data_IF_460181418207
#
_entry.id   IF_460181418207
#
_cell.length_a   1.000
_cell.length_b   1.000
_cell.length_c   1.000
_cell.angle_alpha   90.00
_cell.angle_beta   90.00
_cell.angle_gamma   90.00
#
_symmetry.space_group_name_H-M   'P 1'
#
loop_
_entity.id
_entity.type
_entity.pdbx_description
1 polymer ?
#
# COMPACT_ATOMS: atom_id res chain seq x y z
N UNK A 1 4.22 -13.24 -11.51
CA UNK A 1 4.41 -14.30 -10.56
C UNK A 1 5.47 -13.70 -9.34
N UNK A 2 7.02 -13.88 -10.42
CA UNK A 2 8.76 -13.70 -9.86
C UNK A 2 8.61 -12.28 -8.95
N UNK A 3 7.76 -10.84 -9.18
CA UNK A 3 7.56 -9.99 -8.01
C UNK A 3 6.82 -10.12 -6.77
N UNK A 4 6.35 -11.20 -6.60
CA UNK A 4 5.00 -11.47 -5.76
C UNK A 4 6.33 -12.14 -4.36
N UNK A 5 6.83 -13.11 -5.24
CA UNK A 5 8.20 -13.78 -4.69
C UNK A 5 9.23 -13.45 -3.81
N UNK A 6 9.84 -11.96 -4.82
CA UNK A 6 10.87 -11.19 -4.30
C UNK A 6 9.83 -10.59 -2.87
N UNK A 7 8.90 -10.13 -3.29
CA UNK A 7 8.06 -9.52 -1.88
C UNK A 7 7.87 -10.14 -0.73
N UNK A 8 7.70 -11.37 -1.09
CA UNK A 8 7.35 -12.30 0.36
C UNK A 8 8.83 -12.54 0.66
N UNK A 9 9.62 -12.69 -0.26
CA UNK A 9 11.30 -12.66 0.50
C UNK A 9 12.16 -11.61 0.91
N UNK A 10 11.47 -10.34 0.45
CA UNK A 10 12.18 -9.49 1.42
C UNK A 10 11.45 -8.58 2.71
N UNK A 11 9.70 -9.31 2.49
CA UNK A 11 8.92 -9.00 3.99
C UNK A 11 9.65 -10.28 4.80
N UNK A 12 10.23 -11.27 4.48
CA UNK A 12 10.71 -12.27 5.40
C UNK A 12 12.30 -11.69 6.25
N UNK A 13 13.44 -11.54 5.11
CA UNK A 13 14.08 -10.79 5.29
C UNK A 13 13.91 -9.88 6.38
N UNK A 14 13.05 -8.89 6.14
CA UNK A 14 12.51 -7.62 7.24
C UNK A 14 11.65 -8.13 8.16
N UNK A 15 11.28 -9.42 8.65
CA UNK A 15 11.10 -9.76 9.49
C UNK A 15 12.18 -10.12 10.45
N UNK A 16 13.42 -11.37 9.74
CA UNK A 16 14.45 -11.95 10.33
C UNK A 16 15.19 -10.66 10.50
N UNK A 17 15.65 -10.08 10.10
CA UNK A 17 16.51 -8.75 10.17
C UNK A 17 16.20 -7.69 11.91
N UNK A 18 14.91 -7.48 11.80
CA UNK A 18 14.10 -7.02 13.09
C UNK A 18 14.29 -7.76 14.14
N UNK A 19 13.95 -8.92 14.08
CA UNK A 19 14.02 -9.87 15.10
C UNK A 19 15.43 -9.48 15.49
N UNK A 20 16.20 -10.22 14.74
CA UNK A 20 18.02 -10.05 14.90
C UNK A 20 18.10 -8.55 16.15
N UNK A 21 17.81 -7.88 15.41
CA UNK A 21 18.26 -6.54 15.84
C UNK A 21 17.71 -6.28 17.46
N UNK A 22 16.37 -7.03 17.67
CA UNK A 22 15.71 -6.64 18.74
C UNK A 22 16.26 -8.18 19.37
N UNK A 23 16.85 -8.81 19.44
CA UNK A 23 17.50 -9.98 19.93
C UNK A 23 19.03 -9.52 20.70
N UNK A 24 19.65 -8.61 19.50
CA UNK A 24 20.67 -7.74 19.85
C UNK A 24 20.42 -7.17 21.30
N UNK A 25 19.51 -5.68 21.01
CA UNK A 25 19.23 -5.29 22.03
C UNK A 25 18.82 -5.76 23.40
N UNK A 26 17.73 -6.85 23.84
CA UNK A 26 17.49 -7.63 24.57
C UNK A 26 18.89 -8.46 25.15
N UNK A 27 20.00 -8.62 24.83
CA UNK A 27 21.31 -9.50 25.14
C UNK A 27 21.96 -7.89 25.77
N UNK A 28 22.05 -6.93 25.05
CA UNK A 28 22.50 -5.65 25.57
C UNK A 28 21.98 -5.83 26.79
N UNK A 29 20.56 -5.44 26.83
CA UNK A 29 20.05 -4.82 28.22
C UNK A 29 20.02 -6.01 29.43
N UNK A 30 20.74 -7.35 28.79
CA UNK A 30 20.17 -8.16 30.08
C UNK A 30 21.81 -8.15 30.73
N UNK A 31 23.08 -8.07 29.64
CA UNK A 31 24.39 -7.95 30.07
C UNK A 31 24.48 -7.14 30.28
N UNK A 32 24.06 -5.87 30.43
CA UNK A 32 24.54 -4.76 31.09
C UNK A 32 23.36 -4.67 32.58
N UNK A 33 22.35 -4.69 33.01
CA UNK A 33 21.73 -5.10 33.95
C UNK A 33 22.35 -6.18 34.86
N UNK A 34 22.63 -7.27 34.38
CA UNK A 34 23.31 -8.63 35.62
C UNK A 34 24.62 -8.69 35.26
N UNK A 35 25.53 -7.24 34.77
CA UNK A 35 26.58 -7.07 35.00
C UNK A 35 27.52 -8.28 34.00
N UNK A 36 26.97 -9.34 32.82
CA UNK A 36 27.87 -9.85 32.43
C UNK A 36 28.12 -9.65 30.92
N UNK A 37 29.41 -10.42 30.78
CA UNK A 37 29.75 -9.57 29.08
C UNK A 37 28.79 -10.23 28.51
N UNK A 38 28.74 -8.83 27.27
CA UNK A 38 27.80 -8.90 26.10
C UNK A 38 28.80 -9.48 25.03
N UNK A 39 27.99 -10.93 24.44
CA UNK A 39 28.36 -11.27 23.18
C UNK A 39 29.50 -10.99 21.97
N UNK A 40 30.60 -11.62 22.39
CA UNK A 40 31.55 -10.94 21.10
C UNK A 40 30.88 -10.92 19.37
N UNK A 41 30.27 -11.89 19.38
CA UNK A 41 29.55 -11.77 18.18
C UNK A 41 29.13 -10.25 17.71
N UNK A 42 28.30 -9.86 18.91
CA UNK A 42 27.73 -8.73 18.20
C UNK A 42 28.85 -7.54 18.50
N UNK A 43 29.85 -7.49 19.03
CA UNK A 43 30.88 -6.52 18.89
C UNK A 43 31.67 -6.66 17.41
N UNK A 44 31.91 -7.86 17.04
CA UNK A 44 32.57 -7.96 16.28
C UNK A 44 31.69 -7.41 14.57
N UNK A 45 30.07 -7.41 14.80
CA UNK A 45 29.06 -7.07 14.19
C UNK A 45 29.31 -5.43 13.72
N UNK A 46 29.40 -5.06 15.53
CA UNK A 46 29.29 -3.65 15.47
C UNK A 46 30.36 -3.18 14.95
N UNK A 47 31.18 -3.33 15.10
CA UNK A 47 33.19 -3.35 14.15
C UNK A 47 32.64 -3.16 12.80
N UNK A 48 32.83 -4.30 12.31
CA UNK A 48 32.25 -4.69 10.64
C UNK A 48 31.21 -3.67 10.14
N UNK A 49 29.96 -3.18 10.48
CA UNK A 49 29.01 -2.00 10.01
C UNK A 49 29.79 -0.71 10.46
N UNK A 50 31.26 -0.34 11.33
CA UNK A 50 31.51 0.86 11.61
C UNK A 50 32.44 1.51 10.35
N UNK A 51 32.70 0.47 9.71
CA UNK A 51 34.16 0.94 8.29
C UNK A 51 35.51 1.21 9.24
N UNK A 52 35.93 1.95 7.97
CA UNK A 52 38.09 1.48 8.69
C UNK A 52 38.33 2.29 9.75
N UNK A 53 37.72 3.14 10.18
CA UNK A 53 38.42 4.13 11.50
C UNK A 53 38.41 3.90 12.29
N UNK A 54 39.33 3.78 12.91
CA UNK A 54 40.44 3.22 14.01
C UNK A 54 39.87 3.82 15.06
N UNK A 55 39.00 3.40 16.33
CA UNK A 55 38.42 3.63 17.31
C UNK A 55 38.92 2.69 18.41
N UNK A 56 39.31 3.43 19.68
CA UNK A 56 39.70 2.92 20.76
C UNK A 56 38.52 3.21 21.61
N UNK A 57 38.64 1.39 22.47
CA UNK A 57 37.28 0.70 22.70
C UNK A 57 37.26 1.14 24.64
N UNK A 58 38.91 1.73 24.99
CA UNK A 58 38.95 1.51 26.10
C UNK A 58 37.74 2.52 27.00
N UNK A 59 37.15 1.68 27.82
CA UNK A 59 36.09 2.44 28.99
C UNK A 59 35.09 2.47 28.95
N UNK A 60 34.40 1.73 27.80
CA UNK A 60 33.21 1.24 27.59
C UNK A 60 32.31 0.70 28.62
N UNK A 61 31.45 0.86 29.59
CA UNK A 61 30.71 0.26 29.74
C UNK A 61 29.34 -0.22 29.52
N UNK A 62 28.94 -1.76 29.45
CA UNK A 62 27.52 -2.04 28.91
C UNK A 62 26.62 -1.17 29.48
N UNK A 63 25.81 -0.59 30.35
CA UNK A 63 24.99 0.48 30.51
C UNK A 63 25.03 1.41 29.84
N UNK A 64 26.46 2.28 29.40
CA UNK A 64 26.88 3.48 28.60
C UNK A 64 26.53 2.62 27.56
N UNK A 65 26.38 1.79 26.95
CA UNK A 65 25.93 1.23 25.47
C UNK A 65 24.39 1.04 25.60
N UNK A 66 24.29 0.13 26.63
CA UNK A 66 22.75 0.02 26.66
C UNK A 66 22.18 1.42 26.77
N UNK A 67 22.16 2.70 27.18
CA UNK A 67 21.81 4.01 27.70
C UNK A 67 21.47 4.71 26.00
N UNK A 68 22.90 4.19 25.24
CA UNK A 68 22.92 5.05 23.94
C UNK A 68 21.69 4.51 23.02
N UNK A 69 21.92 3.16 23.23
CA UNK A 69 20.66 2.39 22.15
C UNK A 69 19.65 2.78 22.56
N UNK A 70 19.03 2.64 23.92
CA UNK A 70 17.76 3.14 24.65
C UNK A 70 17.34 4.63 24.49
N UNK A 71 18.37 5.14 24.01
CA UNK A 71 18.28 6.78 23.81
C UNK A 71 17.60 6.91 22.37
N UNK A 72 18.83 6.42 21.53
CA UNK A 72 18.70 6.09 19.85
C UNK A 72 16.82 5.50 19.57
N UNK A 73 16.15 4.52 20.29
CA UNK A 73 14.92 4.05 20.23
C UNK A 73 14.41 4.56 20.75
N UNK A 74 13.86 5.60 21.47
CA UNK A 74 13.30 6.61 22.20
C UNK A 74 12.91 7.41 20.86
N UNK A 75 14.28 8.00 20.60
CA UNK A 75 13.79 9.56 19.81
C UNK A 75 13.57 8.76 18.19
N UNK A 76 13.93 7.20 18.41
CA UNK A 76 13.50 7.06 16.73
C UNK A 76 11.92 6.93 16.95
N UNK A 77 11.13 6.99 17.93
CA UNK A 77 9.63 6.15 18.59
C UNK A 77 9.01 7.76 18.47
N UNK A 78 9.72 8.17 19.20
CA UNK A 78 9.04 9.97 19.77
C UNK A 78 9.05 10.66 17.62
N UNK A 79 9.93 10.70 17.06
CA UNK A 79 9.93 11.39 15.82
C UNK A 79 9.16 10.36 15.11
N UNK A 80 9.28 8.94 14.82
CA UNK A 80 7.59 8.38 14.38
C UNK A 80 6.66 8.87 14.92
N UNK A 81 6.03 9.40 16.30
CA UNK A 81 5.08 9.76 16.49
C UNK A 81 4.72 11.02 16.30
N UNK A 82 5.50 11.90 15.79
CA UNK A 82 5.15 13.13 15.53
C UNK A 82 4.80 13.07 14.19
N UNK A 83 5.69 12.38 13.27
CA UNK A 83 5.23 12.21 11.45
C UNK A 83 4.43 11.54 11.81
N UNK A 84 3.66 10.67 12.07
CA UNK A 84 2.28 9.86 11.93
C UNK A 84 1.05 11.15 12.63
N UNK A 85 1.28 11.67 12.92
CA UNK A 85 0.16 12.63 13.93
C UNK A 85 0.30 13.66 12.55
N UNK A 86 1.47 14.20 11.61
CA UNK A 86 0.87 14.98 10.88
C UNK A 86 0.52 14.09 9.49
N UNK A 87 0.82 13.12 9.42
CA UNK A 87 0.68 12.61 7.81
C UNK A 87 -1.39 12.08 8.19
N UNK A 88 -1.14 11.81 9.63
CA UNK A 88 -3.09 11.42 10.38
C UNK A 88 -3.60 12.81 9.75
N UNK A 89 -3.40 13.95 10.23
CA UNK A 89 -3.88 15.49 10.13
C UNK A 89 -3.77 15.56 9.02
N UNK A 90 -3.15 14.86 7.63
CA UNK A 90 -3.50 15.33 6.05
C UNK A 90 -4.40 14.75 5.18
N UNK A 91 -4.26 13.41 5.96
CA UNK A 91 -5.24 12.41 5.14
C UNK A 91 -6.43 11.62 6.16
N UNK A 92 -6.27 11.74 7.58
CA UNK A 92 -7.75 11.26 7.97
C UNK A 92 -7.33 9.66 8.43
N UNK A 93 -6.18 9.48 7.79
CA UNK A 93 -6.28 7.70 8.21
C UNK A 93 -4.85 7.25 8.47
N UNK A 94 -5.35 6.56 9.90
CA UNK A 94 -3.84 5.90 10.68
C UNK A 94 -3.02 5.28 9.65
N UNK A 95 -3.59 3.98 8.98
CA UNK A 95 -3.38 3.11 8.00
C UNK A 95 -2.47 4.20 7.23
N UNK A 96 -2.64 4.84 6.44
CA UNK A 96 -2.24 5.70 5.70
C UNK A 96 -0.60 6.20 6.05
N UNK A 97 -0.95 6.99 7.52
CA UNK A 97 0.13 7.68 8.33
C UNK A 97 1.08 6.82 8.61
N UNK A 98 0.68 5.41 9.14
CA UNK A 98 1.99 4.16 9.33
C UNK A 98 2.64 3.83 8.35
N UNK A 99 1.73 3.50 6.99
CA UNK A 99 2.35 3.20 5.80
C UNK A 99 3.89 4.32 5.38
N UNK A 100 2.91 5.72 5.40
CA UNK A 100 4.03 6.76 5.45
C UNK A 100 5.07 6.44 6.00
N UNK A 101 4.90 6.71 7.29
CA UNK A 101 6.39 6.68 8.28
C UNK A 101 7.27 5.16 8.14
N UNK A 102 6.62 4.15 7.89
CA UNK A 102 7.18 3.05 7.55
C UNK A 102 8.50 3.25 6.10
N UNK A 103 7.77 4.29 5.34
CA UNK A 103 8.41 4.20 3.88
C UNK A 103 9.28 4.91 4.10
N UNK A 104 9.55 6.15 5.43
CA UNK A 104 10.39 7.07 5.36
C UNK A 104 11.24 6.63 6.43
N UNK A 105 11.33 5.43 7.18
CA UNK A 105 11.87 4.78 7.98
C UNK A 105 13.51 5.12 7.94
N UNK A 106 13.86 4.35 6.48
CA UNK A 106 15.27 4.56 6.20
C UNK A 106 16.06 6.26 6.32
N UNK A 107 15.44 6.90 6.04
CA UNK A 107 15.58 8.54 6.12
C UNK A 107 15.58 8.96 7.49
N UNK A 108 14.79 8.58 7.93
CA UNK A 108 14.70 9.08 9.47
C UNK A 108 15.76 8.29 10.32
N UNK A 109 16.42 7.02 9.62
CA UNK A 109 17.19 6.07 10.81
C UNK A 109 18.26 7.15 10.63
N UNK A 110 18.69 7.46 9.10
CA UNK A 110 19.91 7.86 8.12
C UNK A 110 20.12 9.31 9.21
N UNK A 111 19.03 10.56 8.90
CA UNK A 111 19.26 11.52 9.81
C UNK A 111 19.42 11.44 11.06
N UNK A 112 19.23 10.65 11.84
CA UNK A 112 19.17 10.62 13.44
C UNK A 112 20.63 10.25 13.81
N UNK A 113 21.21 9.24 12.78
CA UNK A 113 22.21 8.90 12.85
C UNK A 113 23.55 10.09 12.70
N UNK A 114 23.28 10.84 11.16
CA UNK A 114 24.19 11.93 10.91
C UNK A 114 24.19 12.89 12.53
N UNK A 115 22.96 13.18 12.87
CA UNK A 115 22.63 14.32 13.32
C UNK A 115 23.09 13.78 15.14
N UNK A 116 23.04 12.55 15.60
CA UNK A 116 23.98 12.08 16.82
C UNK A 116 25.09 12.02 16.60
N UNK A 117 25.67 11.86 15.60
CA UNK A 117 27.34 12.09 15.40
C UNK A 117 27.27 13.54 15.42
N UNK A 118 27.20 14.55 14.84
CA UNK A 118 27.14 15.91 15.09
C UNK A 118 27.26 16.45 16.42
N UNK A 119 26.07 15.91 16.99
CA UNK A 119 26.23 16.15 18.53
C UNK A 119 27.54 15.84 19.33
N UNK A 120 27.65 14.61 18.87
CA UNK A 120 28.67 13.69 19.37
C UNK A 120 30.48 14.73 19.08
N UNK A 121 30.80 14.93 17.91
CA UNK A 121 31.40 15.76 17.83
C UNK A 121 31.57 17.21 18.37
N UNK A 122 30.38 17.97 18.09
CA UNK A 122 30.38 19.30 19.06
C UNK A 122 30.67 19.31 20.96
N UNK A 123 30.11 17.81 20.96
CA UNK A 123 30.32 17.94 22.52
C UNK A 123 32.10 17.16 22.67
N UNK A 124 32.62 16.56 22.03
CA UNK A 124 34.05 16.54 22.09
C UNK A 124 34.56 17.72 21.97
N UNK A 125 34.10 18.47 21.10
CA UNK A 125 35.21 19.93 20.76
C UNK A 125 34.90 20.75 22.13
N UNK A 126 33.76 20.95 23.24
CA UNK A 126 33.27 21.87 23.90
C UNK A 126 33.69 20.77 24.92
N UNK A 127 33.95 19.53 25.48
CA UNK A 127 34.55 18.59 26.28
C UNK A 127 36.14 18.59 26.14
N UNK A 128 36.91 18.63 27.44
CA UNK A 128 38.28 18.35 27.57
C UNK A 128 38.83 17.13 27.48
N UNK A 129 37.77 15.86 27.02
CA UNK A 129 38.02 15.03 26.95
C UNK A 129 37.81 14.55 25.15
N UNK A 130 38.99 14.39 24.47
CA UNK A 130 39.74 14.73 23.14
C UNK A 130 38.95 13.00 22.49
N UNK A 131 38.36 12.31 23.13
CA UNK A 131 38.00 10.98 22.64
C UNK A 131 36.91 10.43 21.96
N UNK A 132 36.25 10.44 20.83
CA UNK A 132 34.91 10.08 20.38
C UNK A 132 34.82 8.34 21.11
N UNK A 133 34.23 8.03 21.78
CA UNK A 133 33.65 6.87 22.03
C UNK A 133 32.41 6.27 21.17
N UNK A 134 32.63 5.80 20.09
CA UNK A 134 31.94 4.50 19.44
C UNK A 134 31.53 3.25 20.33
N UNK A 135 30.26 3.19 20.04
CA UNK A 135 30.27 1.75 21.31
C UNK A 135 29.48 0.68 20.00
N UNK A 136 30.30 -0.22 20.10
CA UNK A 136 30.35 -1.58 18.84
C UNK A 136 28.68 -2.00 19.17
N UNK A 137 28.31 -2.54 20.24
CA UNK A 137 27.46 -3.15 20.08
C UNK A 137 25.99 -2.11 20.14
N UNK A 138 26.25 -0.95 19.94
CA UNK A 138 24.99 0.43 19.89
C UNK A 138 25.22 0.44 18.36
N UNK A 139 26.59 0.29 17.21
CA UNK A 139 26.31 0.34 16.32
C UNK A 139 25.77 -1.16 15.60
N UNK A 140 25.80 -2.48 16.16
CA UNK A 140 25.45 -3.36 16.05
C UNK A 140 23.99 -2.83 15.79
N UNK A 141 23.08 -2.40 16.33
CA UNK A 141 21.38 -2.53 16.91
C UNK A 141 21.42 -1.42 15.81
N UNK A 142 21.89 0.02 15.56
CA UNK A 142 21.49 0.70 14.79
C UNK A 142 21.89 0.65 13.40
N UNK A 143 22.57 -0.72 13.00
CA UNK A 143 23.34 -1.06 11.80
C UNK A 143 22.03 -1.68 11.26
N UNK A 144 21.42 -2.42 12.30
CA UNK A 144 20.58 -3.81 12.30
C UNK A 144 19.03 -3.32 11.46
N UNK A 145 18.48 -2.07 12.71
CA UNK A 145 17.77 -1.13 12.46
C UNK A 145 18.05 -0.23 10.65
N UNK A 146 18.64 0.32 10.52
CA UNK A 146 19.18 0.61 8.97
C UNK A 146 18.90 -0.33 7.88
N UNK A 147 19.79 -1.49 8.37
CA UNK A 147 19.14 -2.46 7.31
C UNK A 147 17.80 -3.45 7.31
N UNK A 148 16.75 -3.36 8.35
CA UNK A 148 15.54 -3.61 8.64
C UNK A 148 14.56 -2.01 7.71
N UNK A 149 15.33 -1.08 7.80
CA UNK A 149 14.58 0.03 7.43
C UNK A 149 14.35 0.08 6.02
N UNK A 150 15.68 -0.35 5.49
CA UNK A 150 16.04 -0.32 4.21
C UNK A 150 15.04 -1.77 3.26
N UNK A 151 15.22 -2.83 3.65
CA UNK A 151 14.38 -3.65 3.41
C UNK A 151 12.95 -2.94 3.16
N UNK A 152 12.39 -2.77 4.62
CA UNK A 152 10.99 -2.28 4.65
C UNK A 152 10.45 -1.33 3.75
N UNK A 153 11.24 0.10 3.52
CA UNK A 153 11.64 0.60 2.08
C UNK A 153 11.37 -0.36 1.28
N UNK A 154 12.26 -1.34 0.58
CA UNK A 154 11.91 -1.72 -0.52
C UNK A 154 10.56 -2.81 -0.88
N UNK A 155 10.38 -2.92 0.42
CA UNK A 155 9.21 -4.16 0.32
C UNK A 155 7.74 -3.32 0.02
N UNK A 156 7.96 -1.63 1.23
CA UNK A 156 6.49 -1.09 1.27
C UNK A 156 6.20 0.20 -0.34
N UNK A 157 7.92 0.02 -1.01
CA UNK A 157 7.77 0.68 -2.71
C UNK A 157 7.62 -0.55 -3.55
N UNK A 158 7.34 -1.42 -3.22
CA UNK A 158 7.40 -2.54 -4.44
C UNK A 158 6.00 -3.60 -4.20
N UNK A 159 5.47 -3.18 -3.25
CA UNK A 159 4.08 -3.42 -2.88
C UNK A 159 3.15 -2.42 -2.77
N UNK A 160 3.33 -1.13 -2.95
CA UNK A 160 2.73 0.28 -2.76
C UNK A 160 1.76 -0.19 -1.19
N UNK A 161 1.08 0.86 -1.47
CA UNK A 161 -0.26 0.86 0.17
C UNK A 161 -1.33 -0.09 -0.85
N UNK A 162 -2.10 -0.82 0.46
CA UNK A 162 -3.60 -1.24 0.17
C UNK A 162 -4.51 -0.60 -0.64
N UNK A 163 -5.04 -0.48 -1.48
CA UNK A 163 -6.14 0.53 -1.86
C UNK A 163 -7.34 0.14 -1.58
N UNK A 164 -8.35 0.59 -1.29
CA UNK A 164 -9.85 0.37 -0.89
C UNK A 164 -10.82 0.06 -2.02
N UNK A 165 -11.52 -1.16 -1.88
CA UNK A 165 -12.31 -1.31 -2.49
C UNK A 165 -13.25 -1.02 -3.23
N UNK A 166 -13.51 -0.46 -4.23
CA UNK A 166 -14.49 0.26 -5.22
C UNK A 166 -16.27 -0.73 -4.98
N UNK A 167 -16.67 -0.25 -4.98
CA UNK A 167 -18.45 -0.80 -4.56
C UNK A 167 -19.03 -0.16 -5.61
N UNK A 168 -19.84 -0.88 -6.09
CA UNK A 168 -20.93 -0.41 -7.32
C UNK A 168 -22.42 -1.25 -6.88
N UNK A 169 -23.19 -0.48 -5.95
CA UNK A 169 -24.26 -0.62 -5.78
C UNK A 169 -25.32 -0.98 -7.12
N UNK A 170 -25.55 -2.02 -7.51
CA UNK A 170 -26.71 -2.34 -8.67
C UNK A 170 -28.24 -2.72 -8.24
N UNK A 171 -29.26 -1.59 -8.48
CA UNK A 171 -30.40 -1.85 -7.62
C UNK A 171 -30.12 -2.08 -6.28
N UNK A 172 -30.73 -2.97 -5.87
CA UNK A 172 -30.15 -3.96 -3.93
C UNK A 172 -28.83 -4.63 -3.96
N UNK A 173 -28.45 -5.05 -4.75
CA UNK A 173 -27.09 -5.62 -4.64
C UNK A 173 -25.85 -5.02 -4.71
N UNK A 174 -24.94 -5.01 -3.45
CA UNK A 174 -23.56 -4.43 -3.67
C UNK A 174 -22.43 -5.40 -4.20
N UNK A 175 -21.71 -4.98 -4.97
CA UNK A 175 -20.74 -5.63 -5.69
C UNK A 175 -19.42 -4.83 -5.31
N UNK A 176 -18.67 -5.62 -4.36
CA UNK A 176 -17.17 -5.46 -4.34
C UNK A 176 -16.51 -5.56 -5.91
N UNK A 177 -15.93 -4.80 -6.57
CA UNK A 177 -15.06 -4.78 -8.04
C UNK A 177 -14.23 -5.66 -7.49
N UNK A 178 -13.73 -6.89 -8.35
CA UNK A 178 -12.19 -7.36 -8.09
C UNK A 178 -12.59 -8.94 -6.89
N UNK A 179 -14.19 -8.75 -6.16
CA UNK A 179 -14.03 -9.36 -4.79
C UNK A 179 -15.33 -10.19 -5.24
N UNK A 180 -16.68 -9.91 -5.52
CA UNK A 180 -17.93 -10.18 -5.52
C UNK A 180 -17.96 -11.33 -6.96
N UNK A 181 -18.08 -12.59 -6.34
CA UNK A 181 -18.53 -13.79 -7.51
C UNK A 181 -19.71 -13.69 -8.13
N UNK A 182 -20.01 -13.87 -9.32
CA UNK A 182 -20.86 -13.83 -10.16
C UNK A 182 -22.53 -14.46 -9.44
N UNK A 183 -22.15 -15.68 -8.63
CA UNK A 183 -23.53 -16.50 -7.75
C UNK A 183 -23.81 -15.53 -6.85
N UNK A 184 -23.14 -14.83 -6.65
CA UNK A 184 -23.92 -13.43 -5.97
C UNK A 184 -25.16 -12.63 -6.45
N UNK A 185 -24.94 -12.13 -7.70
CA UNK A 185 -25.86 -11.75 -8.58
C UNK A 185 -26.68 -12.53 -9.07
N UNK A 186 -26.78 -14.05 -9.36
CA UNK A 186 -27.30 -15.16 -9.32
C UNK A 186 -28.69 -15.16 -8.45
N UNK A 187 -27.62 -14.83 -7.05
CA UNK A 187 -28.83 -15.51 -5.57
C UNK A 187 -30.00 -14.22 -5.74
N UNK A 188 -29.26 -12.91 -6.22
CA UNK A 188 -30.28 -11.65 -6.27
C UNK A 188 -31.20 -11.63 -7.68
N UNK A 189 -31.70 -12.82 -8.37
CA UNK A 189 -32.41 -12.77 -9.11
C UNK A 189 -31.30 -12.03 -10.58
N UNK A 190 -30.28 -11.65 -10.71
CA UNK A 190 -29.56 -11.47 -12.28
C UNK A 190 -29.32 -12.18 -12.86
N UNK A 191 -29.17 -12.32 -14.50
CA UNK A 191 -29.22 -13.03 -15.65
C UNK A 191 -27.45 -12.44 -16.09
N UNK A 192 -27.12 -13.94 -16.75
CA UNK A 192 -26.09 -12.78 -17.84
C UNK A 192 -26.34 -13.92 -19.15
N UNK A 193 -26.47 -12.51 -20.05
CA UNK A 193 -27.13 -12.86 -21.40
C UNK A 193 -26.43 -13.82 -21.89
N UNK A 194 -27.02 -15.23 -22.91
CA UNK A 194 -26.89 -15.93 -23.33
C UNK A 194 -25.54 -16.88 -22.63
N UNK A 195 -25.91 -16.77 -21.49
CA UNK A 195 -24.77 -17.65 -20.66
C UNK A 195 -25.48 -18.69 -19.20
N UNK A 196 -25.65 -19.62 -18.77
CA UNK A 196 -25.86 -20.09 -17.75
C UNK A 196 -25.39 -20.23 -16.67
N UNK A 197 -25.11 -20.15 -15.42
CA UNK A 197 -24.43 -20.65 -13.86
C UNK A 197 -23.08 -21.57 -14.38
N UNK A 198 -23.39 -22.73 -15.12
CA UNK A 198 -22.80 -23.88 -15.69
C UNK A 198 -21.70 -23.26 -17.05
N UNK A 199 -21.57 -22.46 -17.80
CA UNK A 199 -21.12 -21.63 -18.69
C UNK A 199 -19.66 -21.68 -18.31
N UNK A 200 -18.47 -21.76 -19.22
CA UNK A 200 -16.97 -21.77 -19.02
C UNK A 200 -17.19 -20.14 -19.36
N UNK A 201 -15.85 -19.73 -18.69
CA UNK A 201 -15.32 -18.36 -18.61
C UNK A 201 -13.90 -18.29 -19.08
N UNK A 202 -13.24 -18.09 -19.67
CA UNK A 202 -12.24 -17.90 -20.39
C UNK A 202 -11.71 -16.86 -20.15
N UNK A 203 -10.53 -16.49 -19.74
CA UNK A 203 -9.80 -15.49 -19.48
C UNK A 203 -8.51 -15.13 -20.53
N UNK A 204 -9.29 -14.28 -21.23
CA UNK A 204 -8.39 -13.60 -22.24
C UNK A 204 -7.65 -12.30 -21.81
N UNK A 205 -6.24 -12.59 -21.72
CA UNK A 205 -5.56 -12.04 -21.46
C UNK A 205 -4.24 -10.67 -21.93
N UNK A 206 -5.74 -10.80 -22.97
CA UNK A 206 -5.61 -9.38 -23.94
C UNK A 206 -5.20 -7.38 -23.90
N UNK A 207 -5.90 -7.41 -22.70
CA UNK A 207 -5.63 -6.17 -21.80
C UNK A 207 -5.88 -6.34 -20.51
N UNK A 208 -5.22 -4.92 -19.88
CA UNK A 208 -4.18 -4.84 -18.62
C UNK A 208 -5.48 -4.36 -17.62
N UNK A 209 -7.05 -4.29 -17.93
CA UNK A 209 -7.82 -3.51 -17.05
C UNK A 209 -8.94 -4.40 -17.38
N UNK A 210 -9.37 -5.42 -18.60
CA UNK A 210 -10.31 -5.81 -18.97
C UNK A 210 -10.28 -7.20 -19.92
N UNK A 211 -9.59 -7.93 -18.90
CA UNK A 211 -9.29 -9.57 -18.61
C UNK A 211 -10.37 -10.35 -18.26
N UNK A 212 -11.16 -10.97 -19.00
CA UNK A 212 -12.80 -11.87 -18.83
C UNK A 212 -13.49 -11.91 -19.88
N UNK A 213 -14.33 -12.17 -19.74
CA UNK A 213 -15.58 -12.37 -20.23
C UNK A 213 -16.53 -11.09 -20.12
N UNK A 214 -16.85 -10.33 -21.35
CA UNK A 214 -17.98 -9.06 -21.36
C UNK A 214 -19.08 -9.83 -21.52
N UNK A 215 -20.35 -9.55 -20.61
CA UNK A 215 -21.62 -10.00 -20.27
C UNK A 215 -22.36 -9.25 -19.96
N UNK A 216 -23.36 -8.88 -20.71
CA UNK A 216 -24.76 -8.35 -20.30
C UNK A 216 -25.57 -8.39 -19.07
N UNK A 217 -25.42 -7.59 -17.92
CA UNK A 217 -26.59 -8.07 -16.85
C UNK A 217 -27.45 -7.74 -16.87
N UNK A 218 -28.87 -9.02 -16.89
CA UNK A 218 -29.78 -8.37 -16.93
C UNK A 218 -31.10 -9.16 -15.33
N UNK A 219 -31.62 -8.31 -15.53
CA UNK A 219 -33.01 -8.86 -14.34
C UNK A 219 -34.10 -8.07 -14.42
N UNK A 220 -35.09 -9.09 -14.48
CA UNK A 220 -36.57 -8.79 -14.90
C UNK A 220 -36.67 -8.39 -16.38
N UNK A 221 -35.95 -8.62 -17.51
CA UNK A 221 -36.04 -8.74 -18.86
C UNK A 221 -35.25 -7.01 -18.80
N UNK A 222 -35.22 -6.06 -17.68
CA UNK A 222 -33.94 -4.91 -17.90
C UNK A 222 -32.15 -5.44 -18.03
N UNK A 223 -32.01 -4.32 -18.77
CA UNK A 223 -30.47 -4.42 -18.49
C UNK A 223 -30.05 -3.62 -17.42
N UNK A 224 -29.08 -4.03 -17.10
CA UNK A 224 -28.30 -3.08 -15.49
C UNK A 224 -26.32 -3.10 -16.32
N UNK A 225 -26.57 -2.96 -17.58
CA UNK A 225 -25.43 -2.73 -18.28
C UNK A 225 -24.04 -3.91 -18.17
N UNK A 226 -22.85 -3.79 -18.49
CA UNK A 226 -21.99 -5.19 -18.87
C UNK A 226 -21.10 -5.13 -17.68
N UNK A 227 -20.60 -6.24 -17.39
CA UNK A 227 -19.56 -7.22 -16.15
C UNK A 227 -18.54 -7.70 -17.04
N UNK A 228 -17.61 -7.54 -16.48
CA UNK A 228 -16.24 -8.48 -16.89
C UNK A 228 -16.24 -9.88 -15.69
N UNK A 229 -16.56 -11.07 -16.26
CA UNK A 229 -16.49 -12.20 -15.43
C UNK A 229 -15.35 -12.93 -15.76
N UNK A 230 -14.27 -12.56 -14.85
CA UNK A 230 -12.77 -13.45 -14.91
C UNK A 230 -12.39 -14.75 -13.81
N UNK A 231 -12.03 -15.38 -14.42
CA UNK A 231 -11.46 -16.84 -13.42
C UNK A 231 -10.82 -16.09 -12.91
N UNK A 232 -10.24 -16.52 -11.26
CA UNK A 232 -9.76 -15.94 -10.05
C UNK A 232 -8.33 -16.37 -10.55
N UNK A 233 -8.03 -17.69 -10.35
CA UNK A 233 -6.80 -18.80 -10.42
C UNK A 233 -6.71 -19.77 -11.47
N UNK A 234 -7.44 -19.69 -12.25
CA UNK A 234 -7.05 -20.24 -13.37
C UNK A 234 -7.26 -19.69 -14.48
N UNK A 235 -7.24 -20.41 -15.76
CA UNK A 235 -7.53 -19.72 -17.17
C UNK A 235 -8.85 -19.87 -17.56
N UNK A 236 -9.66 -20.97 -17.01
CA UNK A 236 -11.03 -21.13 -17.77
C UNK A 236 -12.09 -21.95 -16.09
N UNK A 237 -13.00 -20.89 -15.86
CA UNK A 237 -13.63 -21.39 -14.84
C UNK A 237 -15.36 -21.23 -14.93
N UNK A 238 -16.57 -21.77 -14.22
CA UNK A 238 -17.83 -21.62 -14.28
C UNK A 238 -18.00 -19.90 -13.78
N UNK A 239 -18.95 -19.61 -14.93
CA UNK A 239 -19.62 -18.44 -14.44
C UNK A 239 -19.66 -18.16 -13.43
N UNK A 240 -20.57 -18.76 -12.35
CA UNK A 240 -20.82 -18.81 -11.27
C UNK A 240 -19.50 -18.96 -10.22
N UNK A 241 -18.27 -18.98 -10.33
CA UNK A 241 -17.23 -19.13 -10.00
C UNK A 241 -16.07 -18.04 -9.98
N UNK A 242 -16.64 -17.13 -11.19
CA UNK A 242 -15.79 -16.13 -11.69
C UNK A 242 -16.43 -15.20 -10.74
N UNK A 243 -14.87 -14.09 -10.90
CA UNK A 243 -15.62 -12.83 -10.22
C UNK A 243 -15.51 -11.50 -10.95
N UNK A 244 -16.20 -10.60 -10.86
CA UNK A 244 -16.68 -9.51 -11.39
C UNK A 244 -15.59 -8.52 -11.35
N UNK A 245 -14.86 -8.29 -12.04
CA UNK A 245 -13.88 -7.71 -12.57
C UNK A 245 -14.02 -5.77 -13.19
N UNK A 246 -14.72 -5.94 -13.90
CA UNK A 246 -15.35 -4.68 -14.44
C UNK A 246 -16.77 -4.38 -14.57
N UNK A 247 -17.54 -2.95 -14.13
CA UNK A 247 -18.50 -2.95 -14.36
C UNK A 247 -18.76 -1.77 -15.20
N UNK A 248 -19.44 -1.57 -16.36
CA UNK A 248 -20.11 -0.56 -17.23
C UNK A 248 -21.24 -0.41 -17.56
N UNK A 249 -21.79 0.96 -17.31
CA UNK A 249 -22.87 1.00 -17.80
C UNK A 249 -23.32 2.45 -19.00
N UNK A 250 -24.14 2.53 -19.90
CA UNK A 250 -24.03 3.31 -20.53
C UNK A 250 -24.92 4.88 -20.15
N UNK A 251 -24.78 5.83 -20.12
CA UNK A 251 -25.63 6.86 -20.03
C UNK A 251 -26.92 7.42 -20.46
N UNK A 252 -27.66 6.63 -21.02
CA UNK A 252 -28.74 6.23 -21.65
C UNK A 252 -29.62 5.16 -21.26
N UNK A 253 -29.11 4.43 -20.38
CA UNK A 253 -29.64 3.01 -19.87
C UNK A 253 -30.51 3.39 -18.19
N UNK A 254 -31.97 3.12 -19.20
CA UNK A 254 -32.76 3.44 -18.07
C UNK A 254 -32.94 3.39 -16.83
N UNK A 255 -31.61 2.03 -16.20
CA UNK A 255 -31.58 1.56 -14.82
C UNK A 255 -30.38 2.50 -14.17
N UNK A 256 -30.38 3.54 -14.96
CA UNK A 256 -28.94 4.23 -14.66
C UNK A 256 -29.30 5.06 -12.85
N UNK A 257 -30.19 5.00 -12.55
CA UNK A 257 -30.94 5.85 -11.39
C UNK A 257 -30.37 4.70 -10.68
N UNK A 258 -30.66 3.30 -10.67
CA UNK A 258 -30.29 2.32 -9.50
C UNK A 258 -29.03 2.03 -9.43
N UNK A 259 -28.00 2.43 -9.87
CA UNK A 259 -26.65 2.33 -9.76
C UNK A 259 -26.04 3.50 -9.26
N UNK A 260 -25.09 3.19 -7.92
CA UNK A 260 -24.46 3.85 -7.21
C UNK A 260 -23.07 3.31 -7.33
N UNK A 261 -21.87 4.49 -7.27
CA UNK A 261 -20.55 3.75 -6.97
C UNK A 261 -20.04 4.29 -5.73
N UNK A 262 -19.30 3.82 -4.92
CA UNK A 262 -18.91 4.22 -3.33
C UNK A 262 -20.28 5.02 -3.10
N UNK A 263 -21.81 4.41 -2.87
CA UNK A 263 -22.76 5.02 -2.39
C UNK A 263 -23.17 6.54 -2.95
N UNK A 264 -22.30 6.76 -3.81
CA UNK A 264 -22.77 7.98 -5.08
C UNK A 264 -23.94 8.12 -5.84
N UNK A 265 -25.05 7.98 -6.04
CA UNK A 265 -26.02 8.42 -7.55
C UNK A 265 -25.84 8.81 -8.67
N UNK A 266 -24.91 7.93 -9.26
CA UNK A 266 -23.97 8.40 -10.45
C UNK A 266 -24.94 9.32 -11.36
N UNK A 267 -26.38 8.74 -11.41
CA UNK A 267 -27.25 9.44 -12.15
C UNK A 267 -27.62 10.92 -12.10
N UNK A 268 -27.20 11.45 -11.14
CA UNK A 268 -27.23 12.83 -10.63
C UNK A 268 -25.80 13.71 -11.18
N UNK A 269 -25.11 13.15 -11.72
CA UNK A 269 -23.50 13.89 -11.62
C UNK A 269 -23.65 14.19 -13.28
N UNK A 270 -23.37 15.45 -13.49
CA UNK A 270 -23.02 16.05 -14.55
C UNK A 270 -21.44 16.45 -15.24
N UNK A 271 -21.40 16.85 -15.96
CA UNK A 271 -20.07 17.28 -16.60
C UNK A 271 -19.62 18.48 -15.46
N UNK A 272 -20.03 19.32 -15.37
CA UNK A 272 -20.07 20.65 -14.15
C UNK A 272 -19.75 20.48 -13.12
N UNK A 273 -20.03 19.11 -12.72
CA UNK A 273 -19.95 18.44 -10.73
C UNK A 273 -18.17 18.28 -11.08
N UNK A 274 -18.04 17.46 -12.22
CA UNK A 274 -16.53 16.70 -12.03
C UNK A 274 -15.31 17.82 -12.83
N UNK A 275 -15.96 18.81 -13.42
CA UNK A 275 -15.10 20.15 -13.84
C UNK A 275 -15.08 21.20 -12.36
N UNK A 276 -15.40 20.97 -11.47
CA UNK A 276 -16.03 22.21 -10.13
C UNK A 276 -15.43 20.98 -8.82
N UNK A 277 -15.42 19.94 -8.52
CA UNK A 277 -15.14 19.46 -7.56
C UNK A 277 -13.66 18.04 -7.64
N UNK A 278 -13.45 17.64 -6.54
CA UNK A 278 -12.31 16.97 -6.61
C UNK A 278 -13.21 15.46 -6.70
N UNK A 279 -12.69 15.06 -7.76
CA UNK A 279 -13.35 13.47 -7.83
C UNK A 279 -12.63 12.31 -6.68
N UNK A 280 -11.79 12.74 -5.49
CA UNK A 280 -11.42 11.69 -4.88
C UNK A 280 -12.86 12.30 -3.38
N UNK A 281 -13.24 13.59 -4.02
CA UNK A 281 -14.62 13.94 -2.75
C UNK A 281 -15.59 13.22 -3.19
N UNK A 282 -16.22 13.29 -4.36
CA UNK A 282 -17.16 12.72 -5.68
C UNK A 282 -17.57 10.98 -5.15
N UNK A 283 -16.34 10.36 -4.90
CA UNK A 283 -16.65 9.33 -5.02
C UNK A 283 -15.84 8.68 -3.47
N UNK A 284 -15.64 9.13 -2.21
CA UNK A 284 -14.94 9.26 -1.04
C UNK A 284 -14.01 8.74 -1.62
N UNK A 285 -12.97 9.15 -2.43
CA UNK A 285 -11.69 7.59 -2.34
C UNK A 285 -10.88 8.37 -1.28
N UNK A 286 -9.60 7.42 -1.30
CA UNK A 286 -8.44 8.48 -0.45
C UNK A 286 -7.59 9.10 -1.22
N UNK A 287 -7.72 10.75 -1.11
CA UNK A 287 -7.45 11.34 -2.05
C UNK A 287 -5.38 11.10 -2.55
N UNK A 288 -5.23 10.29 -1.95
CA UNK A 288 -3.47 10.25 -1.52
C UNK A 288 -3.11 9.04 -2.45
N UNK A 289 -3.96 8.36 -2.90
CA UNK A 289 -3.49 7.14 -3.83
C UNK A 289 -4.11 7.24 -4.71
N UNK A 290 -4.84 8.55 -5.42
CA UNK A 290 -5.82 8.14 -6.65
C UNK A 290 -5.14 9.09 -7.98
N UNK A 291 -4.59 8.57 -9.22
CA UNK A 291 -4.24 9.66 -10.50
C UNK A 291 -5.67 10.39 -10.93
N UNK A 292 -6.12 11.64 -10.88
CA UNK A 292 -6.62 11.87 -11.92
C UNK A 292 -6.09 12.42 -13.12
N UNK A 293 -7.08 11.57 -14.25
CA UNK A 293 -6.24 11.70 -15.56
C UNK A 293 -7.90 12.76 -16.27
N UNK A 294 -7.33 13.66 -16.74
CA UNK A 294 -8.52 14.21 -18.06
C UNK A 294 -8.00 14.65 -19.41
N UNK A 295 -8.76 13.93 -19.73
CA UNK A 295 -8.61 13.79 -21.62
C UNK A 295 -9.37 14.90 -22.40
N UNK A 296 -8.77 15.84 -23.18
CA UNK A 296 -9.49 17.14 -23.25
C UNK A 296 -10.28 16.41 -24.75
N UNK A 297 -10.34 15.58 -25.27
CA UNK A 297 -11.05 15.62 -26.53
C UNK A 297 -12.58 14.78 -26.27
N UNK A 298 -12.72 14.00 -25.46
CA UNK A 298 -14.22 13.42 -25.19
C UNK A 298 -14.30 13.42 -23.46
N UNK A 299 -13.77 14.68 -23.03
CA UNK A 299 -14.12 14.81 -21.40
C UNK A 299 -13.77 13.30 -21.05
N UNK A 300 -13.14 12.63 -20.89
CA UNK A 300 -13.04 11.31 -20.30
C UNK A 300 -11.97 11.37 -18.68
N UNK A 301 -12.93 11.14 -17.91
CA UNK A 301 -12.42 11.87 -16.38
C UNK A 301 -12.10 10.27 -15.96
N UNK A 302 -10.44 9.78 -15.69
CA UNK A 302 -9.93 8.62 -15.00
C UNK A 302 -9.70 8.89 -13.71
N UNK A 303 -10.32 8.15 -12.64
CA UNK A 303 -9.15 8.06 -11.17
C UNK A 303 -8.80 6.48 -11.11
N UNK A 304 -7.65 6.65 -11.55
CA UNK A 304 -6.77 5.41 -10.95
C UNK A 304 -6.03 5.25 -9.65
N UNK A 305 -6.05 4.37 -9.59
CA UNK A 305 -4.79 4.15 -8.36
C UNK A 305 -3.32 4.26 -8.73
N UNK A 306 -2.86 4.41 -7.60
CA UNK A 306 -1.31 4.20 -8.25
C UNK A 306 -0.42 3.34 -9.02
N UNK A 307 0.09 3.87 -9.86
CA UNK A 307 0.71 2.42 -11.02
C UNK A 307 1.21 1.23 -9.88
N UNK A 308 2.01 1.36 -8.97
CA UNK A 308 2.36 0.53 -8.35
C UNK A 308 2.03 -0.15 -7.07
N UNK A 309 0.76 -0.28 -7.42
CA UNK A 309 0.07 -1.47 -6.30
C UNK A 309 0.46 -2.82 -6.73
N UNK A 310 1.08 -3.74 -5.93
CA UNK A 310 1.30 -5.20 -6.62
C UNK A 310 0.19 -5.75 -6.21
N UNK A 311 -1.30 -5.64 -5.64
CA UNK A 311 -2.61 -5.85 -5.22
C UNK A 311 -3.38 -5.97 -6.15
N UNK A 312 -4.08 -5.08 -6.63
CA UNK A 312 -5.11 -4.50 -6.84
C UNK A 312 -4.91 -3.16 -7.21
N UNK A 313 -5.19 -2.98 -8.64
CA UNK A 313 -5.54 -1.25 -8.84
C UNK A 313 -7.50 -1.01 -9.46
N UNK A 314 -7.63 -0.12 -8.55
CA UNK A 314 -8.85 0.23 -9.00
C UNK A 314 -8.44 1.27 -10.32
N UNK A 315 -10.00 1.71 -11.12
CA UNK A 315 -10.20 2.64 -12.33
C UNK A 315 -11.62 2.64 -12.26
N UNK A 316 -11.82 4.30 -12.00
CA UNK A 316 -13.26 4.39 -12.28
C UNK A 316 -13.02 5.77 -13.35
N UNK A 317 -13.93 5.37 -14.40
CA UNK A 317 -13.77 6.22 -15.28
C UNK A 317 -15.36 6.84 -15.92
N UNK A 318 -15.69 7.74 -16.02
CA UNK A 318 -16.54 8.55 -16.60
C UNK A 318 -16.60 9.32 -17.84
N UNK A 319 -16.96 8.97 -18.98
CA UNK A 319 -16.68 9.29 -20.25
C UNK A 319 -18.49 10.45 -20.44
N UNK A 320 -17.78 11.39 -21.05
CA UNK A 320 -18.53 12.29 -21.87
C UNK A 320 -18.67 12.86 -23.46
N UNK A 321 -19.76 12.62 -24.16
CA UNK A 321 -19.34 13.43 -24.92
C UNK A 321 -19.23 14.92 -25.14
N UNK A 322 -18.74 15.71 -26.19
CA UNK A 322 -18.89 16.53 -26.32
C UNK A 322 -19.81 17.89 -26.26
N UNK A 323 -20.75 17.17 -26.48
CA UNK A 323 -22.38 18.01 -25.58
C UNK A 323 -22.39 17.91 -24.72
N UNK A 324 -21.67 17.19 -23.23
CA UNK A 324 -21.52 16.98 -22.51
C UNK A 324 -22.42 15.91 -21.28
N UNK A 325 -23.15 15.20 -22.79
CA UNK A 325 -23.99 14.14 -22.15
C UNK A 325 -23.04 13.56 -21.64
N UNK A 326 -23.56 11.95 -20.75
CA UNK A 326 -22.94 10.84 -20.18
C UNK A 326 -22.89 9.91 -21.45
N UNK A 327 -21.90 9.59 -21.67
CA UNK A 327 -21.70 8.48 -22.55
C UNK A 327 -21.34 7.21 -21.72
N UNK A 328 -20.66 6.70 -20.59
CA UNK A 328 -20.75 5.73 -19.56
C UNK A 328 -19.86 5.79 -18.59
N UNK A 329 -20.53 4.96 -17.51
CA UNK A 329 -19.76 5.13 -16.27
C UNK A 329 -19.06 4.08 -16.06
N UNK A 330 -17.82 3.55 -15.67
CA UNK A 330 -17.21 2.43 -15.59
C UNK A 330 -16.55 2.08 -14.36
N UNK A 331 -16.27 1.35 -13.41
CA UNK A 331 -15.58 0.39 -12.72
C UNK A 331 -14.65 -0.50 -12.81
N UNK A 332 -13.44 -0.75 -12.64
CA UNK A 332 -12.82 -1.73 -12.68
C UNK A 332 -11.87 -2.25 -11.91
N UNK A 333 -11.49 -3.32 -11.55
CA UNK A 333 -10.23 -3.95 -10.74
C UNK A 333 -9.37 -4.88 -11.49
N UNK A 334 -8.18 -4.79 -11.53
CA UNK A 334 -7.32 -5.53 -12.29
C UNK A 334 -6.35 -5.69 -11.17
N UNK A 335 -6.05 -7.26 -11.10
CA UNK A 335 -4.74 -8.28 -10.22
C UNK A 335 -3.69 -7.67 -10.63
N UNK A 336 -2.78 -6.85 -10.36
CA UNK A 336 -1.09 -6.58 -10.95
C UNK A 336 -0.24 -7.52 -10.35
N UNK A 337 -0.50 -8.79 -9.83
CA UNK A 337 -0.24 -10.20 -10.01
C UNK A 337 -0.56 -11.22 -10.94
N UNK A 338 -1.15 -11.43 -11.72
CA UNK A 338 -1.39 -11.95 -12.54
C UNK A 338 -1.11 -11.33 -13.88
N UNK A 339 0.01 -10.49 -14.11
CA UNK A 339 0.66 -10.21 -15.35
C UNK A 339 2.13 -10.59 -15.32
#
# INVERSE_FOLDING_TARGET
MVSFIFVLVFYFIGILTLSITLFMYFRLAFAAIRHKEVPRWIYKLGQALQGRMPIKYDNVTDLRALAEASFAIITLILINLVLGYFFYQSSGSLDFAIFKCLKLQLFIVLIHRIVMFIVKLIYVKLSSNKNIHLYSPVNAILGGFFITAFVIMLCLGLSGYPEKPVNVQISNVNVTIGSTKASELLANGFSFEGKTPDSDITNSRNDHFFYGERVQLIRAGKSYGYVYLTPKWNDTDKLKDCVITHYRIAGDNSQLSEIKINNVDISKLNLDDFKSKDLNNIYSLDPINSEEIRLDNDYTLVIQTEEYSLWKRYRIEAKFYGDGKLDSYSVGAQYTIWE
#
